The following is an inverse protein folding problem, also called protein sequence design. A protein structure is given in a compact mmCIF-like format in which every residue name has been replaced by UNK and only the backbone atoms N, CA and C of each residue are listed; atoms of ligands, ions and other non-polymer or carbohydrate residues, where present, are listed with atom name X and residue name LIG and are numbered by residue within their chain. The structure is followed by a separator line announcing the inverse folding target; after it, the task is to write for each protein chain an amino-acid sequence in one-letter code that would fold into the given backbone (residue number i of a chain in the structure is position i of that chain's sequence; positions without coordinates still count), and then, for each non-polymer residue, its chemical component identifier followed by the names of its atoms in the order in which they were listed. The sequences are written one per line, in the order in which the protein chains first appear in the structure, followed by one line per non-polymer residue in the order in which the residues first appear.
data_IF_299402046204
#
_entry.id   IF_299402046204
#
_cell.length_a   1.000
_cell.length_b   1.000
_cell.length_c   1.000
_cell.angle_alpha   90.00
_cell.angle_beta   90.00
_cell.angle_gamma   90.00
#
_symmetry.space_group_name_H-M   'P 1'
#
loop_
_entity.id
_entity.type
_entity.pdbx_description
1 polymer ?
#
# COMPACT_ATOMS: atom_id res chain seq x y z
N UNK A 1 -11.21 -16.65 2.68
CA UNK A 1 -11.03 -15.94 3.72
C UNK A 1 -10.21 -15.89 4.93
N UNK A 2 -9.58 -15.09 5.36
CA UNK A 2 -8.72 -14.78 6.27
C UNK A 2 -9.31 -15.55 7.67
N UNK A 3 -8.54 -16.10 8.55
CA UNK A 3 -8.41 -16.78 9.60
C UNK A 3 -9.43 -15.28 10.64
N UNK A 4 -9.63 -15.86 11.89
CA UNK A 4 -10.05 -14.79 12.89
C UNK A 4 -9.46 -13.67 13.11
N UNK A 5 -8.34 -14.57 13.80
CA UNK A 5 -6.89 -13.68 14.22
C UNK A 5 -6.42 -13.06 12.92
N UNK A 6 -6.28 -13.10 11.37
CA UNK A 6 -5.77 -12.27 10.61
C UNK A 6 -6.91 -11.26 10.17
N UNK A 7 -7.94 -11.76 10.08
CA UNK A 7 -9.17 -10.34 9.81
C UNK A 7 -9.08 -9.32 10.86
N UNK A 8 -8.82 -9.88 12.05
CA UNK A 8 -8.68 -8.71 12.91
C UNK A 8 -7.45 -7.64 12.60
N UNK A 9 -6.54 -8.26 12.39
CA UNK A 9 -5.03 -7.21 11.92
C UNK A 9 -6.00 -6.49 10.23
N UNK A 10 -6.54 -7.17 9.64
CA UNK A 10 -6.57 -6.80 8.46
C UNK A 10 -7.27 -5.02 9.01
N UNK A 11 -8.80 -5.51 9.76
CA UNK A 11 -9.35 -4.71 10.13
C UNK A 11 -8.65 -3.19 10.85
N UNK A 12 -7.55 -3.40 11.53
CA UNK A 12 -6.55 -2.57 12.09
C UNK A 12 -5.80 -1.98 10.77
N UNK A 13 -5.41 -2.75 9.81
CA UNK A 13 -4.51 -2.59 9.14
C UNK A 13 -4.97 -1.01 8.07
N UNK A 14 -6.53 -1.40 7.81
CA UNK A 14 -7.14 -0.90 6.81
C UNK A 14 -7.41 0.44 7.84
N UNK A 15 -7.75 0.39 9.18
CA UNK A 15 -7.56 1.95 9.49
C UNK A 15 -6.46 2.67 9.77
N UNK A 16 -4.85 2.27 9.85
CA UNK A 16 -3.70 2.37 9.95
C UNK A 16 -3.37 3.14 8.46
N UNK A 17 -3.70 2.00 7.78
CA UNK A 17 -3.75 2.57 6.38
C UNK A 17 -4.51 3.89 5.43
N UNK A 18 -5.54 3.89 6.04
CA UNK A 18 -6.54 5.32 6.01
C UNK A 18 -6.36 6.58 6.20
N UNK A 19 -5.82 6.50 7.29
CA UNK A 19 -5.02 7.61 8.15
C UNK A 19 -3.75 7.50 7.58
N UNK A 20 -2.54 6.55 7.12
CA UNK A 20 -1.92 7.24 6.10
C UNK A 20 -2.10 7.76 5.07
N UNK A 21 -3.11 7.57 4.08
CA UNK A 21 -3.55 7.57 3.17
C UNK A 21 -4.19 9.67 3.02
N UNK A 22 -4.73 9.52 4.33
CA UNK A 22 -5.33 11.03 4.41
C UNK A 22 -3.69 11.90 4.86
N UNK A 23 -2.73 11.64 5.68
CA UNK A 23 -1.63 12.24 5.69
C UNK A 23 -0.68 12.65 4.74
N UNK A 24 -0.43 11.54 3.90
CA UNK A 24 0.25 11.85 2.68
C UNK A 24 -0.77 12.66 1.32
N UNK A 25 -1.80 12.23 0.67
CA UNK A 25 -2.74 12.07 -0.21
C UNK A 25 -3.98 13.01 0.13
N UNK A 26 -4.35 13.30 1.37
CA UNK A 26 -5.58 14.41 1.99
C UNK A 26 -6.74 13.57 1.56
N UNK A 27 -6.77 13.21 0.09
CA UNK A 27 -7.91 12.31 -0.39
C UNK A 27 -7.70 11.09 -1.31
N UNK A 28 -8.56 10.19 -1.50
CA UNK A 28 -8.56 8.96 -2.21
C UNK A 28 -9.05 7.91 -1.52
N UNK A 29 -8.22 7.10 -2.07
CA UNK A 29 -9.33 5.71 -1.72
C UNK A 29 -8.47 4.75 -1.02
N UNK A 30 -7.92 4.12 0.22
CA UNK A 30 -7.40 2.87 0.82
C UNK A 30 -7.77 2.07 0.82
N UNK A 31 -7.33 0.40 1.00
CA UNK A 31 -7.64 -0.88 1.49
C UNK A 31 -6.54 -1.57 1.78
N UNK A 32 -6.77 -2.41 2.33
CA UNK A 32 -5.68 -3.47 3.00
C UNK A 32 -6.30 -5.02 3.37
N UNK A 33 -5.70 -5.88 2.50
CA UNK A 33 -6.21 -7.06 2.44
C UNK A 33 -5.32 -8.16 2.81
N UNK A 34 -5.59 -8.85 3.68
CA UNK A 34 -4.69 -10.31 4.13
C UNK A 34 -4.97 -11.06 3.79
N UNK A 35 -4.38 -12.42 3.99
CA UNK A 35 -4.77 -13.82 3.59
C UNK A 35 -3.22 -14.47 4.46
N UNK A 36 -3.93 -15.82 5.16
CA UNK A 36 -3.17 -17.07 5.28
C UNK A 36 -2.43 -17.58 4.55
N UNK A 37 -0.94 -18.03 5.24
CA UNK A 37 0.04 -18.80 4.26
C UNK A 37 -0.23 -20.19 5.59
N UNK A 38 0.76 -21.35 5.00
CA UNK A 38 0.66 -22.14 5.82
C UNK A 38 1.47 -22.45 7.19
N UNK A 39 2.23 -21.24 7.28
CA UNK A 39 3.31 -21.05 8.52
C UNK A 39 3.47 -19.43 8.48
N UNK A 40 2.68 -18.52 7.89
CA UNK A 40 2.84 -17.19 7.70
C UNK A 40 1.52 -16.24 7.24
N UNK A 41 1.51 -15.23 6.88
CA UNK A 41 0.92 -14.35 6.25
C UNK A 41 1.13 -13.62 5.40
N UNK A 42 0.57 -13.40 4.40
CA UNK A 42 0.39 -11.93 3.34
C UNK A 42 -0.30 -11.31 3.01
N UNK A 43 -0.15 -9.52 2.69
CA UNK A 43 -1.03 -8.93 2.62
C UNK A 43 -0.67 -8.06 1.20
N UNK A 44 -2.05 -7.09 1.00
CA UNK A 44 -1.83 -6.28 -0.07
C UNK A 44 -2.56 -5.36 0.05
N UNK A 45 -1.62 -3.65 0.05
CA UNK A 45 -1.82 -2.50 0.34
C UNK A 45 -2.23 -1.18 -0.43
N UNK A 46 -3.49 -1.25 -0.98
CA UNK A 46 -4.08 -0.66 -2.56
C UNK A 46 -4.24 0.80 -2.29
N UNK A 47 -3.52 2.02 -2.65
CA UNK A 47 -3.39 3.38 -2.56
C UNK A 47 -4.32 3.83 -4.04
N UNK A 48 -5.03 4.35 -4.18
CA UNK A 48 -5.61 5.01 -5.07
C UNK A 48 -5.95 6.83 -4.96
N UNK A 49 -5.63 7.36 -5.58
CA UNK A 49 -5.79 8.87 -5.70
C UNK A 49 -5.83 9.44 -7.00
N UNK A 50 -6.86 9.60 -7.72
CA UNK A 50 -7.20 10.67 -8.56
C UNK A 50 -7.02 12.37 -8.62
N UNK A 51 -6.61 12.93 -9.28
CA UNK A 51 -6.56 14.18 -9.42
C UNK A 51 -7.60 15.32 -10.01
N UNK A 52 -8.21 15.89 -8.68
CA UNK A 52 -9.45 16.58 -9.07
C UNK A 52 -9.36 17.14 -10.19
N UNK A 53 -8.59 17.43 -11.58
CA UNK A 53 -8.61 17.66 -12.71
C UNK A 53 -8.22 19.37 -13.07
N UNK A 54 -7.74 19.95 -12.33
CA UNK A 54 -7.88 21.47 -12.06
C UNK A 54 -6.68 21.52 -13.42
N UNK A 55 -6.96 23.00 -13.79
CA UNK A 55 -5.89 23.65 -14.51
C UNK A 55 -5.99 22.46 -16.42
N UNK A 56 -6.70 22.07 -16.38
CA UNK A 56 -6.64 20.76 -17.39
C UNK A 56 -5.41 20.16 -17.35
N UNK A 57 -5.01 19.54 -15.96
CA UNK A 57 -4.43 18.60 -15.65
C UNK A 57 -5.19 17.40 -15.48
N UNK A 58 -5.39 16.31 -15.82
CA UNK A 58 -5.83 15.19 -15.00
C UNK A 58 -4.86 14.42 -14.70
N UNK A 59 -4.95 13.20 -13.80
CA UNK A 59 -3.59 12.66 -12.92
C UNK A 59 -4.01 11.79 -12.34
N UNK A 60 -3.59 10.96 -12.06
CA UNK A 60 -3.46 9.44 -10.66
C UNK A 60 -2.49 9.47 -10.44
N UNK A 61 -2.44 8.44 -8.96
CA UNK A 61 -1.54 8.43 -8.32
C UNK A 61 -2.21 6.03 -8.15
N UNK A 62 -1.66 5.61 -8.50
CA UNK A 62 -1.96 3.92 -7.55
C UNK A 62 -0.31 3.44 -6.99
N UNK A 63 -0.57 3.25 -5.89
CA UNK A 63 0.33 2.12 -5.20
C UNK A 63 0.08 0.83 -4.97
N UNK A 64 0.63 -0.04 -4.90
CA UNK A 64 0.84 -1.39 -4.74
C UNK A 64 1.42 -2.19 -3.72
N UNK A 65 1.42 -2.42 -2.55
CA UNK A 65 1.99 -2.51 -1.87
C UNK A 65 1.91 -4.23 -1.19
N UNK A 66 2.77 -4.94 -1.36
CA UNK A 66 2.82 -6.27 -1.24
C UNK A 66 3.63 -6.91 -0.22
N UNK A 67 2.73 -7.59 0.81
CA UNK A 67 3.88 -7.57 2.11
C UNK A 67 3.78 -8.98 2.45
N UNK A 68 4.66 -9.81 2.51
CA UNK A 68 5.23 -11.16 3.07
C UNK A 68 5.62 -11.51 4.60
N UNK A 69 4.92 -11.86 5.69
CA UNK A 69 5.70 -11.84 6.93
C UNK A 69 5.81 -13.34 7.33
N UNK A 70 6.93 -13.95 7.71
CA UNK A 70 7.22 -15.10 7.98
C UNK A 70 7.50 -15.23 9.36
N UNK A 71 7.04 -15.26 10.44
CA UNK A 71 7.15 -15.10 11.68
C UNK A 71 8.37 -16.74 11.70
N UNK A 72 9.49 -16.64 12.73
CA UNK A 72 10.10 -17.81 12.89
C UNK A 72 9.42 -18.22 14.32
N UNK A 73 9.27 -19.67 13.92
CA UNK A 73 9.33 -20.62 15.44
C UNK A 73 10.19 -20.43 16.73
N UNK A 74 10.91 -19.83 17.02
CA UNK A 74 11.97 -20.01 18.04
C UNK A 74 11.75 -18.55 18.30
N UNK A 75 11.70 -17.53 17.86
CA UNK A 75 11.66 -16.65 18.57
C UNK A 75 11.03 -15.05 17.89
N UNK A 76 11.13 -14.01 18.68
CA UNK A 76 10.25 -12.93 18.37
C UNK A 76 10.43 -11.95 16.74
N UNK A 77 11.28 -12.87 16.25
CA UNK A 77 11.65 -12.14 15.18
C UNK A 77 11.30 -12.65 14.12
N UNK A 78 10.21 -11.79 12.89
CA UNK A 78 9.60 -11.83 11.58
C UNK A 78 10.22 -11.40 10.86
N UNK A 79 10.71 -12.05 9.79
CA UNK A 79 11.10 -11.56 8.13
C UNK A 79 9.96 -11.16 7.22
N UNK A 80 10.15 -10.08 7.10
CA UNK A 80 9.29 -8.82 6.07
C UNK A 80 10.04 -8.89 4.33
N UNK A 81 8.98 -9.08 3.60
CA UNK A 81 9.58 -9.13 2.45
C UNK A 81 7.97 -8.13 2.00
N UNK A 82 8.19 -6.67 1.45
CA UNK A 82 8.32 -5.66 0.94
C UNK A 82 8.19 -5.32 -0.54
N UNK A 83 7.47 -5.91 -1.44
CA UNK A 83 6.91 -5.38 -3.16
C UNK A 83 6.66 -4.29 -3.21
N UNK A 84 6.99 -2.69 -3.35
CA UNK A 84 6.26 -1.66 -3.72
C UNK A 84 6.11 -1.59 -4.94
N UNK A 85 5.22 -1.35 -5.70
CA UNK A 85 4.76 -1.24 -7.19
C UNK A 85 4.01 0.54 -6.81
N UNK A 86 4.31 1.71 -7.67
CA UNK A 86 3.63 2.75 -7.66
C UNK A 86 3.64 3.05 -9.55
N UNK A 87 2.09 3.37 -9.97
CA UNK A 87 1.85 4.01 -10.86
C UNK A 87 1.43 5.17 -10.68
N UNK A 88 1.80 6.17 -11.73
CA UNK A 88 2.02 7.67 -11.82
C UNK A 88 1.50 7.70 -13.58
N UNK A 89 0.04 8.26 -13.57
CA UNK A 89 -0.16 9.03 -14.75
C UNK A 89 -0.26 10.21 -14.64
N UNK A 90 -0.11 11.27 -15.94
CA UNK A 90 -0.48 12.65 -16.15
C UNK A 90 -1.22 12.61 -17.55
N UNK A 91 -2.09 13.47 -17.57
CA UNK A 91 -2.29 14.26 -18.85
C UNK A 91 -2.52 15.57 -18.82
N UNK A 92 -2.07 16.47 -19.49
CA UNK A 92 -1.85 18.05 -19.53
C UNK A 92 -2.65 18.28 -21.06
N UNK A 93 -3.35 19.13 -21.33
CA UNK A 93 -3.80 19.80 -22.51
C UNK A 93 -3.83 20.89 -22.66
N UNK A 94 -2.84 22.04 -22.83
CA UNK A 94 -2.06 23.25 -23.04
C UNK A 94 -2.40 23.73 -24.26
N UNK A 95 -2.66 25.12 -24.80
CA UNK A 95 -2.54 25.44 -26.03
C UNK A 95 -1.14 25.67 -26.30
N UNK A 96 0.00 26.10 -25.79
CA UNK A 96 1.10 26.55 -26.13
C UNK A 96 1.81 24.69 -26.43
N UNK A 97 1.68 23.63 -25.78
CA UNK A 97 2.32 22.48 -25.61
C UNK A 97 1.74 21.10 -26.23
N UNK A 98 0.21 21.90 -26.57
CA UNK A 98 -0.62 20.15 -26.96
C UNK A 98 -0.77 19.16 -26.05
N UNK A 99 -0.94 18.42 -26.46
CA UNK A 99 -1.45 17.18 -25.11
C UNK A 99 -0.10 16.65 -24.91
N UNK A 100 -0.32 16.50 -23.54
CA UNK A 100 0.91 15.47 -23.20
C UNK A 100 0.43 14.31 -22.26
N UNK A 101 0.76 12.95 -22.05
CA UNK A 101 0.51 12.27 -21.43
C UNK A 101 1.37 11.17 -21.02
N UNK A 102 2.60 11.99 -20.03
CA UNK A 102 3.41 11.19 -19.48
C UNK A 102 2.36 10.13 -18.31
N UNK A 103 3.46 8.87 -18.22
CA UNK A 103 3.21 7.84 -17.26
C UNK A 103 4.35 6.79 -17.54
N UNK A 104 3.69 5.95 -16.23
CA UNK A 104 4.84 4.81 -15.68
C UNK A 104 4.43 4.42 -14.44
N UNK A 105 5.51 2.96 -14.20
CA UNK A 105 5.41 2.89 -12.99
C UNK A 105 6.93 2.60 -12.53
N UNK A 106 7.18 2.25 -11.00
CA UNK A 106 8.59 2.11 -10.61
C UNK A 106 8.39 1.32 -9.36
N UNK A 107 9.20 -0.07 -9.81
CA UNK A 107 8.89 -1.27 -8.91
C UNK A 107 10.24 -1.08 -7.62
N UNK A 108 9.83 -1.44 -6.40
CA UNK A 108 11.02 -1.56 -5.55
C UNK A 108 10.83 -3.01 -4.49
N UNK A 109 11.60 -3.44 -4.16
CA UNK A 109 11.97 -4.55 -3.06
C UNK A 109 12.71 -4.59 -1.96
N UNK A 110 12.23 -5.43 -0.77
CA UNK A 110 13.38 -4.87 0.36
C UNK A 110 12.68 -6.07 1.36
N UNK A 111 14.34 -6.67 1.89
CA UNK A 111 13.67 -7.79 2.92
C UNK A 111 14.16 -7.22 4.34
N UNK A 112 13.77 -7.17 5.24
CA UNK A 112 14.18 -7.07 6.66
C UNK A 112 13.13 -7.78 7.77
N UNK A 113 14.58 -8.26 8.72
CA UNK A 113 14.32 -9.00 10.11
C UNK A 113 14.30 -8.10 10.92
N UNK A 114 12.69 -8.28 11.82
CA UNK A 114 12.20 -6.98 12.75
C UNK A 114 11.31 -7.81 13.37
N UNK A 115 11.65 -7.04 15.38
CA UNK A 115 11.22 -7.99 16.16
C UNK A 115 10.05 -7.92 15.86
N UNK A 116 8.79 -8.53 16.49
CA UNK A 116 7.80 -8.55 16.60
C UNK A 116 7.65 -8.37 18.21
N UNK A 117 7.12 -7.00 18.46
CA UNK A 117 6.73 -6.54 19.79
C UNK A 117 5.13 -6.89 19.36
N UNK A 118 4.65 -7.36 21.04
CA UNK A 118 3.29 -7.74 21.62
C UNK A 118 2.40 -6.16 21.49
N UNK A 119 1.73 -6.14 20.15
CA UNK A 119 1.03 -4.41 20.44
C UNK A 119 -0.12 -4.98 21.22
N UNK A 120 0.14 -4.72 22.53
CA UNK A 120 -1.05 -5.49 23.12
C UNK A 120 -1.72 -4.23 24.08
N UNK A 121 -1.65 -2.97 23.73
CA UNK A 121 -2.21 -1.53 23.93
C UNK A 121 -2.20 -0.65 22.43
N UNK A 122 -2.95 -0.73 21.87
CA UNK A 122 -3.76 0.20 21.20
C UNK A 122 -5.02 0.66 21.00
#
# INVERSE_FOLDING_TARGET
MPSARLRKLEVAANNVFDQHRDLYFKDGISSAYLWDLAHSFAGVILIKRAGDGSENIKGCWDSTHVAAVQEKSSGPIARCKLASMVMLWLQTSKSSSGTMNPGGSSIRQTEKDETASDCSHT
#
